data_IF_359685529269
#
_entry.id   IF_359685529269
#
_cell.length_a   1.000
_cell.length_b   1.000
_cell.length_c   1.000
_cell.angle_alpha   90.00
_cell.angle_beta   90.00
_cell.angle_gamma   90.00
#
_symmetry.space_group_name_H-M   'P 1'
#
loop_
_entity.id
_entity.type
_entity.pdbx_description
1 polymer ?
#
# COMPACT_ATOMS: atom_id res chain seq x y z
N UNK A 1 -32.01 15.35 -9.38
CA UNK A 1 -30.81 14.98 -8.34
C UNK A 1 -30.82 13.66 -7.11
N UNK A 2 -31.65 14.15 -6.32
CA UNK A 2 -31.55 12.81 -4.61
C UNK A 2 -31.79 11.64 -5.88
N UNK A 3 -32.42 11.28 -6.71
CA UNK A 3 -32.38 9.70 -7.33
C UNK A 3 -31.01 9.48 -8.21
N UNK A 4 -30.29 10.28 -8.31
CA UNK A 4 -29.03 9.79 -9.18
C UNK A 4 -27.91 10.66 -8.14
N UNK A 5 -28.03 10.98 -7.63
CA UNK A 5 -26.35 11.61 -6.76
C UNK A 5 -25.74 10.11 -6.08
N UNK A 6 -26.05 9.16 -6.30
CA UNK A 6 -25.41 8.02 -6.26
C UNK A 6 -24.01 7.52 -6.91
N UNK A 7 -24.61 7.84 -8.05
CA UNK A 7 -23.42 7.91 -8.97
C UNK A 7 -22.51 8.85 -9.76
N UNK A 8 -22.82 10.16 -8.83
CA UNK A 8 -22.18 10.98 -9.03
C UNK A 8 -20.76 11.28 -9.28
N UNK A 9 -20.00 10.49 -7.76
CA UNK A 9 -18.22 10.25 -8.10
C UNK A 9 -18.32 9.59 -9.06
N UNK A 10 -18.87 8.65 -10.34
CA UNK A 10 -18.60 8.45 -11.31
C UNK A 10 -18.24 9.30 -12.53
N UNK A 11 -19.55 10.58 -12.46
CA UNK A 11 -19.01 11.77 -13.50
C UNK A 11 -17.59 11.87 -12.69
N UNK A 12 -17.31 12.71 -11.87
CA UNK A 12 -15.74 13.08 -11.35
C UNK A 12 -14.60 12.65 -12.22
N UNK A 13 -14.49 11.21 -12.59
CA UNK A 13 -13.49 10.58 -13.13
C UNK A 13 -13.34 11.22 -14.59
N UNK A 14 -14.43 11.63 -15.27
CA UNK A 14 -14.28 12.27 -16.27
C UNK A 14 -13.83 13.76 -15.72
N UNK A 15 -13.63 14.44 -14.86
CA UNK A 15 -12.80 15.77 -14.37
C UNK A 15 -11.41 16.03 -14.89
N UNK A 16 -10.91 14.37 -14.84
CA UNK A 16 -9.65 14.58 -15.06
C UNK A 16 -9.36 14.33 -16.74
N UNK A 17 -10.40 14.48 -17.83
CA UNK A 17 -9.93 14.37 -18.83
C UNK A 17 -11.16 16.01 -19.78
N UNK A 18 -12.08 16.43 -19.02
CA UNK A 18 -12.29 17.67 -19.05
C UNK A 18 -13.05 18.69 -18.63
N UNK A 19 -12.53 20.05 -17.99
CA UNK A 19 -13.45 20.89 -17.28
C UNK A 19 -14.80 20.67 -17.23
N UNK A 20 -15.27 20.77 -18.11
CA UNK A 20 -16.80 20.73 -18.09
C UNK A 20 -17.19 18.86 -18.26
N UNK A 21 -17.92 18.34 -17.47
CA UNK A 21 -18.09 16.33 -17.18
C UNK A 21 -19.47 16.62 -18.48
N UNK A 22 -20.21 17.40 -18.85
CA UNK A 22 -21.62 17.26 -20.15
C UNK A 22 -20.67 17.02 -21.11
N UNK A 23 -19.47 17.69 -21.62
CA UNK A 23 -18.95 17.91 -22.77
C UNK A 23 -18.02 16.70 -23.21
N UNK A 24 -18.11 15.67 -22.47
CA UNK A 24 -17.34 14.55 -22.72
C UNK A 24 -17.51 13.88 -23.95
N UNK A 25 -16.50 13.11 -24.73
CA UNK A 25 -16.62 12.60 -26.00
C UNK A 25 -16.80 11.73 -25.50
N UNK A 26 -16.94 10.50 -26.67
CA UNK A 26 -17.05 9.12 -26.12
C UNK A 26 -15.76 8.15 -25.89
N UNK A 27 -15.06 8.53 -26.64
CA UNK A 27 -13.53 8.45 -26.58
C UNK A 27 -13.12 8.40 -24.72
N UNK A 28 -13.06 9.79 -23.90
CA UNK A 28 -12.89 10.30 -22.64
C UNK A 28 -13.60 9.55 -21.99
N UNK A 29 -14.68 8.79 -22.49
CA UNK A 29 -15.77 8.11 -21.72
C UNK A 29 -15.24 6.56 -21.33
N UNK A 30 -14.59 6.03 -22.40
CA UNK A 30 -14.38 4.70 -23.00
C UNK A 30 -12.96 4.83 -21.97
N UNK A 31 -12.11 6.17 -21.95
CA UNK A 31 -10.75 6.02 -21.48
C UNK A 31 -11.13 6.08 -20.06
N UNK A 32 -11.83 6.98 -19.47
CA UNK A 32 -12.44 7.07 -18.05
C UNK A 32 -12.24 5.77 -17.62
N UNK A 33 -13.64 4.72 -17.78
CA UNK A 33 -13.68 3.43 -17.43
C UNK A 33 -12.65 2.42 -17.82
N UNK A 34 -12.17 2.69 -18.78
CA UNK A 34 -10.32 2.12 -18.59
C UNK A 34 -9.48 2.12 -17.20
N UNK A 35 -9.77 3.56 -17.27
CA UNK A 35 -8.70 4.32 -16.18
C UNK A 35 -9.32 4.00 -14.74
N UNK A 36 -10.01 3.20 -14.38
CA UNK A 36 -11.03 3.07 -13.30
C UNK A 36 -11.17 2.08 -12.69
N UNK A 37 -10.05 1.11 -13.14
CA UNK A 37 -9.89 -0.28 -12.74
C UNK A 37 -8.53 -0.15 -12.68
N UNK A 38 -7.70 -0.18 -11.35
CA UNK A 38 -6.42 -0.13 -11.03
C UNK A 38 -5.67 -1.68 -11.54
N UNK A 39 -4.69 -1.32 -11.83
CA UNK A 39 -3.42 -2.12 -12.33
C UNK A 39 -3.38 -3.33 -11.59
N UNK A 40 -4.03 -4.87 -12.06
CA UNK A 40 -4.03 -5.78 -11.26
C UNK A 40 -2.97 -6.40 -11.05
N UNK A 41 -1.51 -6.42 -11.81
CA UNK A 41 -0.46 -6.97 -12.05
C UNK A 41 0.27 -6.46 -10.42
N UNK A 42 0.21 -5.21 -9.87
CA UNK A 42 1.01 -5.13 -8.80
C UNK A 42 0.53 -5.28 -7.36
N UNK A 43 -1.24 -5.19 -7.65
CA UNK A 43 -2.04 -5.80 -6.74
C UNK A 43 -2.10 -7.17 -6.23
N UNK A 44 -1.76 -8.50 -7.49
CA UNK A 44 -1.46 -9.87 -7.19
C UNK A 44 -0.17 -9.83 -6.27
N UNK A 45 0.88 -9.37 -6.50
CA UNK A 45 2.24 -9.78 -6.42
C UNK A 45 2.28 -9.36 -4.90
N UNK A 46 1.87 -8.25 -4.55
CA UNK A 46 1.90 -7.52 -3.71
C UNK A 46 1.05 -8.62 -2.77
N UNK A 47 -0.41 -8.92 -2.72
CA UNK A 47 -1.43 -9.68 -2.01
C UNK A 47 0.09 -11.17 -1.89
N UNK A 48 0.48 -11.49 -2.91
CA UNK A 48 1.02 -13.09 -2.55
C UNK A 48 2.14 -13.16 -2.07
N UNK A 49 3.01 -12.17 -2.03
CA UNK A 49 4.04 -11.59 -0.66
C UNK A 49 3.74 -11.61 0.41
N UNK A 50 2.53 -10.51 0.52
CA UNK A 50 1.84 -10.97 1.80
C UNK A 50 1.60 -12.00 2.39
N UNK A 51 0.47 -12.81 1.87
CA UNK A 51 0.41 -14.04 2.12
C UNK A 51 1.29 -15.17 2.71
N UNK A 52 2.36 -14.66 1.66
CA UNK A 52 3.65 -15.65 2.02
C UNK A 52 4.80 -15.71 2.92
N UNK A 53 4.63 -14.43 3.42
CA UNK A 53 5.27 -14.11 4.82
C UNK A 53 4.36 -14.44 5.98
N UNK A 54 3.23 -14.29 5.63
CA UNK A 54 2.15 -14.68 6.75
C UNK A 54 2.27 -16.10 7.31
N UNK A 55 2.40 -16.69 6.16
CA UNK A 55 2.56 -18.69 6.52
C UNK A 55 3.71 -18.55 6.77
N UNK A 56 4.77 -18.36 6.49
CA UNK A 56 6.68 -18.40 6.42
C UNK A 56 6.62 -18.14 8.35
N UNK A 57 5.86 -17.20 8.55
CA UNK A 57 5.80 -16.64 9.81
C UNK A 57 5.38 -17.36 11.19
N UNK A 58 3.72 -17.65 10.82
CA UNK A 58 3.01 -18.82 10.98
C UNK A 58 3.86 -20.24 11.42
N UNK A 59 4.63 -20.36 10.28
CA UNK A 59 5.24 -21.76 10.79
C UNK A 59 6.36 -21.53 11.46
N UNK A 60 6.99 -20.74 11.54
CA UNK A 60 8.14 -20.40 12.31
C UNK A 60 8.17 -20.28 13.98
N UNK A 61 6.82 -19.58 14.37
CA UNK A 61 6.16 -19.23 15.39
C UNK A 61 5.02 -21.03 16.09
N UNK A 62 4.38 -21.43 14.92
CA UNK A 62 4.10 -22.81 15.33
C UNK A 62 5.32 -23.62 15.94
N UNK A 63 6.62 -23.61 15.11
CA UNK A 63 7.62 -24.75 15.10
C UNK A 63 8.42 -24.59 16.37
N UNK A 64 8.22 -23.31 16.84
CA UNK A 64 9.11 -22.68 18.22
C UNK A 64 8.25 -22.41 19.55
N UNK A 65 7.16 -22.72 19.45
CA UNK A 65 5.84 -22.64 19.67
C UNK A 65 6.05 -24.14 20.63
N UNK A 66 6.25 -25.43 19.83
CA UNK A 66 6.55 -26.54 20.02
C UNK A 66 7.80 -27.24 20.50
N UNK A 67 8.55 -26.11 20.43
CA UNK A 67 10.20 -26.82 21.00
C UNK A 67 10.13 -25.76 22.60
N UNK A 68 8.71 -24.68 22.61
CA UNK A 68 8.85 -24.05 24.07
C UNK A 68 7.89 -25.45 24.98
N UNK A 69 6.88 -25.98 24.14
CA UNK A 69 5.95 -26.68 24.88
C UNK A 69 6.96 -28.13 25.26
N UNK A 70 7.82 -28.74 24.63
CA UNK A 70 8.45 -29.74 25.11
C UNK A 70 10.18 -29.58 25.59
N UNK A 71 10.25 -28.22 26.41
CA UNK A 71 11.03 -27.91 26.96
C UNK A 71 12.59 -28.02 26.43
N UNK A 72 13.05 -28.11 24.98
CA UNK A 72 13.92 -28.14 24.05
C UNK A 72 14.13 -26.91 23.56
N UNK A 73 14.07 -25.62 24.47
CA UNK A 73 14.77 -24.54 24.16
C UNK A 73 15.81 -24.43 23.46
N UNK A 74 16.44 -24.09 22.42
CA UNK A 74 17.73 -23.87 22.05
C UNK A 74 18.57 -24.89 21.26
N UNK A 75 17.74 -26.04 21.87
CA UNK A 75 18.43 -27.27 20.80
C UNK A 75 18.82 -26.97 19.46
N UNK A 76 17.53 -26.96 18.69
CA UNK A 76 17.87 -26.86 17.74
C UNK A 76 18.20 -25.61 16.41
N UNK A 77 19.63 -25.43 16.50
CA UNK A 77 20.09 -24.31 15.72
C UNK A 77 19.97 -23.58 14.62
N UNK A 78 19.26 -24.59 13.70
CA UNK A 78 18.64 -24.35 12.59
C UNK A 78 17.09 -23.06 12.45
N UNK A 79 16.86 -23.46 13.77
CA UNK A 79 15.18 -22.86 13.79
C UNK A 79 15.30 -21.25 14.72
N UNK A 80 16.64 -21.35 15.16
CA UNK A 80 17.13 -20.21 16.24
C UNK A 80 17.32 -19.10 15.17
N UNK A 81 18.28 -19.53 14.08
CA UNK A 81 18.59 -18.87 13.05
C UNK A 81 18.06 -18.75 12.07
N UNK A 82 16.90 -19.19 11.27
CA UNK A 82 15.68 -18.87 10.96
C UNK A 82 14.90 -17.81 11.47
N UNK A 83 14.32 -18.04 13.06
CA UNK A 83 13.54 -17.24 13.31
C UNK A 83 14.43 -15.95 13.72
N UNK A 84 15.63 -15.58 13.98
CA UNK A 84 17.09 -14.45 13.60
C UNK A 84 16.32 -13.92 12.32
N UNK A 85 16.52 -14.48 11.06
CA UNK A 85 16.06 -14.24 9.33
C UNK A 85 15.11 -13.88 9.36
N UNK A 86 14.13 -14.61 10.09
CA UNK A 86 12.88 -13.97 9.79
C UNK A 86 12.33 -12.60 10.81
N UNK A 87 12.97 -11.81 11.41
CA UNK A 87 12.60 -10.48 11.84
C UNK A 87 12.44 -9.74 10.54
N UNK A 88 12.84 -9.57 9.37
CA UNK A 88 12.17 -8.55 8.57
C UNK A 88 11.05 -8.92 8.12
N UNK A 89 10.55 -10.08 7.71
CA UNK A 89 9.80 -10.76 7.25
C UNK A 89 7.74 -10.08 7.83
N UNK A 90 7.71 -9.44 8.98
CA UNK A 90 6.69 -8.98 9.36
C UNK A 90 6.58 -7.71 9.08
N UNK A 91 7.42 -6.47 9.09
CA UNK A 91 7.82 -5.14 8.12
C UNK A 91 6.90 -5.38 6.53
N UNK A 92 7.61 -6.07 6.03
CA UNK A 92 7.10 -6.95 4.52
C UNK A 92 6.14 -7.38 4.28
N UNK A 93 5.53 -8.14 5.12
CA UNK A 93 4.22 -8.12 5.18
C UNK A 93 2.87 -7.60 5.44
N UNK A 94 3.53 -6.59 6.42
CA UNK A 94 3.05 -5.07 7.00
C UNK A 94 2.23 -4.34 5.33
N UNK A 95 4.01 -3.56 4.82
CA UNK A 95 3.67 -2.58 3.80
C UNK A 95 3.25 -3.42 2.78
N UNK A 96 3.64 -5.02 2.28
CA UNK A 96 2.64 -5.18 1.25
C UNK A 96 1.36 -5.55 1.21
N UNK A 97 0.28 -5.30 2.19
CA UNK A 97 -1.02 -5.74 3.15
C UNK A 97 -1.69 -4.04 2.78
N UNK A 98 -0.92 -3.26 3.24
CA UNK A 98 -0.85 -1.41 3.34
C UNK A 98 -1.39 -1.30 1.40
N UNK A 99 0.10 -1.64 1.09
CA UNK A 99 -0.56 -1.51 -0.53
C UNK A 99 -1.45 -2.50 -1.28
N UNK A 100 -1.91 -3.16 -0.61
CA UNK A 100 -2.71 -3.90 -1.34
C UNK A 100 -4.01 -2.95 -1.10
N UNK A 101 -4.22 -2.84 0.32
CA UNK A 101 -5.40 -1.80 0.41
C UNK A 101 -5.52 -0.64 0.24
N UNK A 102 -4.58 0.19 0.30
CA UNK A 102 -4.37 1.08 -0.43
C UNK A 102 -4.51 1.92 -2.60
N UNK A 103 -3.62 0.72 -2.58
CA UNK A 103 -3.38 1.02 -4.30
C UNK A 103 -5.00 0.20 -4.86
N UNK A 104 -5.65 -0.84 -3.82
CA UNK A 104 -7.08 -1.45 -4.45
C UNK A 104 -8.10 -0.47 -4.42
N UNK A 105 -7.87 0.52 -3.31
CA UNK A 105 -9.22 1.43 -3.39
C UNK A 105 -8.83 2.40 -4.94
N UNK A 106 -7.49 2.68 -5.57
CA UNK A 106 -7.13 3.16 -6.84
C UNK A 106 -8.53 3.05 -8.01
N UNK A 107 -9.28 4.12 -8.40
CA UNK A 107 -8.84 5.57 -8.31
C UNK A 107 -9.59 6.39 -6.85
N UNK A 108 -9.80 5.78 -6.23
CA UNK A 108 -10.82 6.23 -5.74
C UNK A 108 -10.13 6.76 -4.04
N UNK A 109 -10.45 8.55 -3.51
CA UNK A 109 -10.04 8.60 -2.34
C UNK A 109 -10.90 8.16 -1.53
N UNK A 110 -12.26 8.52 -1.58
CA UNK A 110 -13.07 8.33 -0.98
C UNK A 110 -14.40 7.26 -1.92
N UNK A 111 -13.99 5.64 -1.39
CA UNK A 111 -14.56 4.83 -2.62
C UNK A 111 -16.36 5.58 -3.23
N UNK A 112 -16.20 5.50 -4.65
CA UNK A 112 -16.99 5.63 -5.51
C UNK A 112 -18.27 6.99 -5.22
N UNK A 113 -17.61 7.99 -4.25
CA UNK A 113 -17.91 9.33 -4.35
C UNK A 113 -16.85 10.07 -4.85
N UNK A 114 -15.50 9.72 -4.83
CA UNK A 114 -14.81 10.88 -4.64
C UNK A 114 -12.79 10.51 -4.88
N UNK A 115 -13.02 10.69 -6.54
CA UNK A 115 -12.05 10.32 -7.19
C UNK A 115 -10.42 10.64 -7.07
N UNK A 116 -9.29 9.97 -6.72
CA UNK A 116 -8.02 10.79 -6.39
C UNK A 116 -7.43 11.96 -7.26
N UNK A 117 -7.60 12.05 -8.06
CA UNK A 117 -7.08 13.19 -9.02
C UNK A 117 -8.16 14.50 -8.94
N UNK A 118 -9.37 14.60 -8.39
CA UNK A 118 -9.81 15.79 -7.61
C UNK A 118 -9.96 15.90 -6.42
N UNK A 119 -9.28 14.94 -5.31
CA UNK A 119 -9.17 15.26 -4.22
C UNK A 119 -7.87 15.92 -3.21
N UNK A 120 -7.47 16.26 -4.15
CA UNK A 120 -5.61 17.12 -4.37
C UNK A 120 -5.84 18.39 -4.34
N UNK A 121 -4.76 18.84 -3.66
CA UNK A 121 -4.72 20.48 -3.64
C UNK A 121 -4.20 21.00 -4.89
N UNK A 122 -4.78 22.28 -5.22
CA UNK A 122 -4.24 23.22 -6.52
C UNK A 122 -2.29 23.82 -5.97
N UNK A 123 -1.97 22.69 -5.65
CA UNK A 123 -0.03 23.36 -5.45
C UNK A 123 0.46 23.19 -7.19
N UNK A 124 1.96 23.84 -6.78
CA UNK A 124 2.87 23.82 -7.53
C UNK A 124 3.74 22.35 -7.45
N UNK A 125 3.97 21.61 -8.51
CA UNK A 125 5.23 21.00 -8.70
C UNK A 125 6.50 21.41 -8.07
N UNK A 126 6.84 22.40 -7.51
CA UNK A 126 8.10 22.80 -7.11
C UNK A 126 7.25 22.84 -5.71
N UNK A 127 6.52 23.53 -4.96
CA UNK A 127 6.24 23.06 -3.35
C UNK A 127 6.08 21.49 -3.15
N UNK A 128 5.55 20.77 -4.05
CA UNK A 128 5.45 19.32 -3.56
C UNK A 128 6.35 18.76 -3.77
N UNK A 129 7.75 19.26 -4.48
CA UNK A 129 9.35 18.61 -4.59
C UNK A 129 9.50 19.04 -3.51
N UNK A 130 9.72 19.94 -3.00
CA UNK A 130 10.69 20.81 -2.02
C UNK A 130 10.01 19.99 -0.56
N UNK A 131 8.98 19.97 -0.11
CA UNK A 131 8.56 19.57 0.49
C UNK A 131 8.71 17.72 1.03
N UNK A 132 8.61 16.88 -0.20
CA UNK A 132 9.09 15.65 -0.36
C UNK A 132 10.40 15.48 -0.13
N UNK A 133 11.40 16.09 -0.81
CA UNK A 133 12.47 15.69 -0.62
C UNK A 133 12.97 15.77 1.10
N UNK A 134 12.45 17.18 1.61
CA UNK A 134 12.30 17.52 2.86
C UNK A 134 12.36 16.25 4.30
N UNK A 135 11.27 15.91 3.67
CA UNK A 135 10.47 15.24 4.77
C UNK A 135 10.97 13.65 4.42
N UNK A 136 11.59 13.32 2.90
CA UNK A 136 12.42 12.00 2.73
C UNK A 136 13.45 11.97 3.23
N UNK A 137 14.44 13.56 2.95
CA UNK A 137 15.31 13.50 3.58
C UNK A 137 15.88 13.28 5.39
N UNK A 138 15.08 14.44 6.13
CA UNK A 138 14.66 13.78 7.46
C UNK A 138 14.38 12.34 7.69
N UNK A 139 13.62 11.92 6.74
CA UNK A 139 13.13 10.35 7.34
C UNK A 139 13.89 8.97 7.64
N UNK A 140 15.25 9.41 6.41
CA UNK A 140 16.44 8.38 5.98
C UNK A 140 17.15 8.97 6.96
N UNK A 141 17.85 10.06 7.25
CA UNK A 141 18.52 10.56 8.67
C UNK A 141 18.28 10.02 10.12
N UNK A 142 16.91 10.19 10.25
CA UNK A 142 16.18 9.59 11.36
C UNK A 142 16.37 7.90 11.23
N UNK A 143 16.24 7.64 9.90
CA UNK A 143 15.94 6.48 9.85
C UNK A 143 17.53 5.04 10.48
N UNK A 144 18.11 5.98 9.39
CA UNK A 144 19.81 5.45 9.88
C UNK A 144 20.37 5.59 11.19
N UNK A 145 20.38 7.17 12.27
CA UNK A 145 20.25 7.18 13.55
C UNK A 145 19.69 6.15 14.22
N UNK A 146 17.99 5.87 14.03
CA UNK A 146 17.86 4.72 14.76
C UNK A 146 18.26 3.62 14.53
N UNK A 147 18.44 2.82 13.56
CA UNK A 147 19.26 1.32 13.04
C UNK A 147 20.26 1.31 14.05
N UNK A 148 21.33 2.58 13.89
CA UNK A 148 23.07 2.59 14.36
C UNK A 148 22.22 2.14 15.67
N UNK A 149 21.19 2.85 16.51
CA UNK A 149 20.90 2.84 18.04
C UNK A 149 20.29 1.43 18.11
N UNK A 150 19.58 0.58 17.70
CA UNK A 150 19.11 -0.76 18.02
C UNK A 150 20.44 -2.05 17.68
N UNK A 151 21.04 -1.42 17.07
CA UNK A 151 22.29 -2.46 16.17
C UNK A 151 23.32 -2.52 17.56
N UNK A 152 23.91 -1.56 18.23
CA UNK A 152 24.42 -0.59 19.18
C UNK A 152 24.46 -1.28 20.65
#
# INVERSE_FOLDING_TARGET
FNSMKKDLGYGLLLKRYTDNVTDATEAQIQQATKDSIPRVAPLYFAFRIMVACGILMLAIIAVSFWTVLRNRIGEKKWLLRTALYAIPLPWIAIESGWFVAEYGRQPWAIGEVLPTAVANSSLTAGDLIFSMLLICGLYTLFLVAELYLMFK
#
